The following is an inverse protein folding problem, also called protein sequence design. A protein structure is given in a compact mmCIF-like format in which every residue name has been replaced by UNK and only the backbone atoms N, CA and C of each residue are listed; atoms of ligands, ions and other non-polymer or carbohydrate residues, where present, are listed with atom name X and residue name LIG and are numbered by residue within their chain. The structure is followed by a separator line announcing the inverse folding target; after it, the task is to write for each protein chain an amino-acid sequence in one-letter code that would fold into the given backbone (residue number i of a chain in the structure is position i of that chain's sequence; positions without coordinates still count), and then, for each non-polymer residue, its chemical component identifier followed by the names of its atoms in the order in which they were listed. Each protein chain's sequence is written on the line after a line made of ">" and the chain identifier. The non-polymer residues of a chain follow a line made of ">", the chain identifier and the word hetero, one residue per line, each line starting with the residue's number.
data_IF_126936654933
#
_entry.id   IF_126936654933
#
_cell.length_a   1.000
_cell.length_b   1.000
_cell.length_c   1.000
_cell.angle_alpha   90.00
_cell.angle_beta   90.00
_cell.angle_gamma   90.00
#
_symmetry.space_group_name_H-M   'P 1'
#
loop_
_entity.id
_entity.type
_entity.pdbx_description
1 polymer ?
#
# COMPACT_ATOMS: atom_id res chain seq x y z
N UNK A 1 -0.84 18.21 -14.93
CA UNK A 1 -0.66 18.19 -13.42
C UNK A 1 -1.19 18.80 -12.49
N UNK A 2 -0.51 20.09 -12.39
CA UNK A 2 -1.10 20.92 -11.21
C UNK A 2 -2.42 20.96 -10.95
N UNK A 3 -3.51 21.07 -12.09
CA UNK A 3 -5.06 20.78 -11.70
C UNK A 3 -5.61 19.51 -11.48
N UNK A 4 -4.13 18.40 -11.42
CA UNK A 4 -5.15 17.29 -11.17
C UNK A 4 -4.58 16.95 -9.63
N UNK A 5 -3.70 17.25 -9.14
CA UNK A 5 -3.45 17.20 -7.52
C UNK A 5 -4.31 17.66 -6.65
N UNK A 6 -4.34 19.32 -6.50
CA UNK A 6 -4.81 19.91 -6.38
C UNK A 6 -6.49 19.67 -6.09
N UNK A 7 -7.37 19.23 -7.09
CA UNK A 7 -8.73 18.27 -6.87
C UNK A 7 -8.78 17.07 -6.03
N UNK A 8 -7.79 16.44 -6.12
CA UNK A 8 -7.19 15.20 -5.51
C UNK A 8 -7.27 15.27 -3.93
N UNK A 9 -6.39 16.15 -3.98
CA UNK A 9 -6.32 16.43 -2.41
C UNK A 9 -7.16 16.95 -1.62
N UNK A 10 -8.01 17.97 -2.39
CA UNK A 10 -9.10 18.32 -1.45
C UNK A 10 -10.67 16.66 -1.30
N UNK A 11 -10.71 16.07 -2.13
CA UNK A 11 -11.48 14.90 -1.91
C UNK A 11 -10.72 13.64 -0.48
N UNK A 12 -9.29 14.04 -0.92
CA UNK A 12 -8.46 12.77 0.29
C UNK A 12 -8.64 13.66 1.82
N UNK A 13 -8.94 14.67 1.96
CA UNK A 13 -9.39 15.36 3.66
C UNK A 13 -10.60 14.49 3.88
N UNK A 14 -11.70 14.11 2.71
CA UNK A 14 -12.72 14.01 3.72
C UNK A 14 -13.17 12.56 3.54
N UNK A 15 -12.47 11.25 3.51
CA UNK A 15 -12.73 10.46 4.07
C UNK A 15 -11.59 9.05 4.09
N UNK A 16 -11.37 8.99 5.43
CA UNK A 16 -10.55 7.30 5.91
C UNK A 16 -9.00 7.79 5.91
N UNK A 17 -8.47 6.28 7.02
CA UNK A 17 -7.20 6.36 7.91
C UNK A 17 -6.14 5.68 6.73
N UNK A 18 -6.42 4.85 5.92
CA UNK A 18 -6.12 4.40 4.48
C UNK A 18 -6.55 4.61 3.12
N UNK A 19 -5.60 5.02 1.76
CA UNK A 19 -6.37 5.65 0.61
C UNK A 19 -5.18 4.96 -0.96
N UNK A 20 -5.78 5.02 -1.85
CA UNK A 20 -5.74 4.05 -3.30
C UNK A 20 -6.70 4.80 -3.43
N UNK A 21 -6.18 5.41 -4.99
CA UNK A 21 -7.40 6.07 -6.16
C UNK A 21 -6.37 5.91 -7.41
N UNK A 22 -7.23 5.16 -8.06
CA UNK A 22 -6.57 4.60 -9.81
C UNK A 22 -7.47 5.75 -10.37
N UNK A 23 -5.94 6.83 -11.04
CA UNK A 23 -6.32 7.74 -12.43
C UNK A 23 -6.68 7.02 -13.98
N UNK A 24 -7.49 7.61 -14.25
CA UNK A 24 -8.07 6.93 -15.39
C UNK A 24 -7.30 7.59 -16.55
N UNK A 25 -7.08 6.31 -17.94
CA UNK A 25 -6.87 6.77 -18.75
C UNK A 25 -7.22 7.96 -19.49
N UNK A 26 -6.85 9.31 -19.85
CA UNK A 26 -7.89 9.84 -20.09
C UNK A 26 -7.28 10.17 -22.14
N UNK A 27 -8.07 9.87 -23.34
CA UNK A 27 -7.65 10.38 -24.23
C UNK A 27 -7.78 11.73 -24.77
N UNK A 28 -6.90 12.02 -25.58
CA UNK A 28 -6.76 13.77 -25.75
C UNK A 28 -7.33 14.34 -26.38
N UNK A 29 -8.49 14.49 -25.76
CA UNK A 29 -10.09 15.68 -26.35
C UNK A 29 -10.65 15.49 -24.76
N UNK A 30 -10.81 16.74 -23.90
CA UNK A 30 -11.74 16.94 -23.19
C UNK A 30 -11.09 16.77 -21.46
N UNK A 31 -10.87 17.24 -20.44
CA UNK A 31 -10.00 16.73 -19.55
C UNK A 31 -11.62 17.39 -19.06
N UNK A 32 -12.33 16.10 -18.30
CA UNK A 32 -13.64 16.38 -17.50
C UNK A 32 -13.09 15.14 -16.56
N UNK A 33 -12.95 15.69 -15.16
CA UNK A 33 -12.73 14.91 -13.82
C UNK A 33 -14.25 13.60 -14.09
N UNK A 34 -13.96 12.63 -14.15
CA UNK A 34 -15.35 11.46 -13.77
C UNK A 34 -15.43 12.25 -12.37
N UNK A 35 -16.84 11.91 -12.08
CA UNK A 35 -17.17 11.87 -10.88
C UNK A 35 -16.85 10.87 -10.55
N UNK A 36 -16.29 9.98 -10.62
CA UNK A 36 -16.04 8.17 -10.12
C UNK A 36 -14.50 8.20 -9.82
N UNK A 37 -13.68 8.89 -8.73
CA UNK A 37 -12.94 7.90 -7.83
C UNK A 37 -13.28 6.99 -7.52
N UNK A 38 -13.06 5.79 -8.23
CA UNK A 38 -12.83 4.73 -7.70
C UNK A 38 -13.22 4.63 -5.92
N UNK A 39 -14.32 4.49 -4.57
CA UNK A 39 -14.06 4.45 -3.78
C UNK A 39 -13.66 3.48 -3.27
N UNK A 40 -13.18 3.46 -1.84
CA UNK A 40 -12.25 2.52 -0.95
C UNK A 40 -13.67 1.46 -1.18
N UNK A 41 -14.70 1.75 -0.42
CA UNK A 41 -16.29 1.07 -0.43
C UNK A 41 -15.90 0.12 -1.30
N UNK A 42 -15.97 0.17 -2.90
CA UNK A 42 -16.13 -0.75 -3.08
C UNK A 42 -14.73 -1.97 -3.64
N UNK A 43 -13.88 -1.26 -3.24
CA UNK A 43 -12.72 -2.51 -3.04
C UNK A 43 -12.46 -3.23 -1.42
N UNK A 44 -13.63 -2.99 -0.36
CA UNK A 44 -13.18 -3.16 0.57
C UNK A 44 -13.70 -4.44 1.73
N UNK A 45 -14.97 -4.92 0.26
CA UNK A 45 -15.76 -6.08 0.45
C UNK A 45 -15.40 -7.56 1.43
N UNK A 46 -14.04 -8.01 0.71
CA UNK A 46 -13.75 -9.25 1.26
C UNK A 46 -12.23 -9.14 1.80
N UNK A 47 -12.03 -8.61 1.97
CA UNK A 47 -10.71 -8.21 2.77
C UNK A 47 -10.23 -8.67 4.38
N UNK A 48 -10.77 -9.89 5.03
CA UNK A 48 -11.25 -10.17 6.46
C UNK A 48 -10.18 -10.93 6.71
N UNK A 49 -9.52 -11.65 5.92
CA UNK A 49 -8.48 -12.34 6.62
C UNK A 49 -7.21 -11.62 6.54
N UNK A 50 -6.34 -11.80 8.10
CA UNK A 50 -5.37 -11.22 7.89
C UNK A 50 -4.04 -11.54 7.50
N UNK A 51 -4.44 -13.18 7.42
CA UNK A 51 -3.09 -13.82 6.62
C UNK A 51 -3.08 -13.64 5.40
N UNK A 52 -2.13 -14.50 5.16
CA UNK A 52 -1.16 -14.21 3.70
C UNK A 52 -1.90 -14.36 2.74
N UNK A 53 -3.39 -15.42 2.14
CA UNK A 53 -4.23 -15.61 1.35
C UNK A 53 -5.42 -14.46 1.19
N UNK A 54 -5.38 -13.74 2.28
CA UNK A 54 -6.31 -12.32 2.53
C UNK A 54 -5.47 -11.27 1.23
N UNK A 55 -4.42 -11.87 1.08
CA UNK A 55 -3.28 -10.24 0.38
C UNK A 55 -3.24 -10.53 -0.93
N UNK A 56 -3.24 -11.61 -1.23
CA UNK A 56 -3.43 -12.18 -2.67
C UNK A 56 -4.96 -11.96 -3.14
N UNK A 57 -5.82 -12.12 -2.59
CA UNK A 57 -7.31 -12.13 -2.58
C UNK A 57 -7.49 -10.52 -2.95
N UNK A 58 -7.24 -9.85 -2.19
CA UNK A 58 -7.33 -8.04 -2.50
C UNK A 58 -6.24 -7.28 -3.79
N UNK A 59 -5.32 -8.34 -3.92
CA UNK A 59 -4.47 -8.06 -5.17
C UNK A 59 -5.23 -8.39 -6.64
N UNK A 60 -5.77 -9.47 -6.32
CA UNK A 60 -6.94 -10.48 -7.71
C UNK A 60 -7.84 -9.51 -7.36
N UNK A 61 -8.58 -8.74 -6.58
CA UNK A 61 -9.90 -8.23 -6.92
C UNK A 61 -9.40 -6.65 -7.29
N UNK A 62 -8.52 -6.27 -6.67
CA UNK A 62 -8.41 -5.23 -7.72
C UNK A 62 -7.36 -5.05 -9.22
N UNK A 63 -7.05 -5.82 -9.48
CA UNK A 63 -6.55 -6.22 -10.83
C UNK A 63 -7.22 -6.61 -11.53
N UNK A 64 -8.41 -7.47 -11.15
CA UNK A 64 -9.94 -7.35 -11.84
C UNK A 64 -10.68 -6.52 -12.24
N UNK A 65 -10.52 -5.50 -11.35
CA UNK A 65 -10.98 -4.09 -11.35
C UNK A 65 -10.08 -3.17 -12.27
N UNK A 66 -8.88 -3.20 -12.37
CA UNK A 66 -8.41 -2.46 -13.15
C UNK A 66 -8.79 -2.82 -14.29
N UNK A 67 -8.52 -4.22 -15.01
CA UNK A 67 -9.11 -5.00 -16.29
C UNK A 67 -10.57 -4.44 -16.62
N UNK A 68 -11.42 -4.26 -15.72
CA UNK A 68 -12.72 -4.16 -16.01
C UNK A 68 -13.26 -2.14 -16.35
N UNK A 69 -12.34 -1.24 -15.37
CA UNK A 69 -12.64 -0.50 -15.35
C UNK A 69 -11.72 0.29 -15.65
N UNK A 70 -10.33 -0.53 -16.30
CA UNK A 70 -9.29 0.78 -16.60
C UNK A 70 -9.71 1.40 -18.03
N UNK A 71 -8.25 1.57 -18.59
CA UNK A 71 -6.77 1.48 -18.36
C UNK A 71 -6.44 2.98 -17.59
N UNK A 72 -5.84 2.62 -16.35
CA UNK A 72 -5.40 4.22 -15.45
C UNK A 72 -4.01 4.32 -15.88
N UNK A 73 -3.88 5.51 -15.76
CA UNK A 73 -2.53 6.23 -16.12
C UNK A 73 -1.43 6.07 -14.64
N UNK A 74 -2.23 6.14 -13.76
CA UNK A 74 -1.28 6.30 -12.13
C UNK A 74 -2.23 5.64 -11.02
N UNK A 75 -1.80 6.13 -10.32
CA UNK A 75 -2.29 5.23 -8.56
C UNK A 75 -2.02 6.48 -7.36
N UNK A 76 -2.35 6.72 -6.83
CA UNK A 76 -2.36 7.40 -5.54
C UNK A 76 -2.40 6.87 -4.45
N UNK A 77 -1.88 6.20 -3.26
CA UNK A 77 -1.80 5.34 -2.14
C UNK A 77 -1.57 6.04 -1.28
N UNK A 78 -2.53 6.26 -0.28
CA UNK A 78 -1.85 6.74 1.27
C UNK A 78 -1.60 5.39 1.89
N UNK A 79 -0.52 5.46 3.25
CA UNK A 79 -0.41 4.68 4.02
C UNK A 79 -0.24 3.07 3.54
N UNK A 80 -1.38 2.23 4.19
CA UNK A 80 -1.20 1.30 3.35
C UNK A 80 -1.69 0.59 2.17
N UNK A 81 -2.74 1.72 1.50
CA UNK A 81 -3.02 1.84 0.46
C UNK A 81 -2.10 2.12 -0.82
N UNK A 82 -0.46 2.78 -0.14
CA UNK A 82 0.70 2.71 -1.07
C UNK A 82 1.25 1.73 -1.02
N UNK A 83 1.25 0.98 -0.04
CA UNK A 83 1.74 -0.36 0.70
C UNK A 83 1.61 -1.15 -0.81
N UNK A 84 0.04 -1.13 -0.78
CA UNK A 84 -0.99 -2.27 -1.61
C UNK A 84 -0.64 -2.16 -3.46
N UNK A 85 -0.77 -0.71 -3.48
CA UNK A 85 -0.04 0.09 -4.93
C UNK A 85 0.28 -0.30 -5.68
N UNK A 86 2.05 -0.53 -4.55
CA UNK A 86 3.58 -0.76 -5.12
C UNK A 86 3.21 -2.50 -5.09
N UNK A 87 2.51 -3.24 -4.34
CA UNK A 87 2.38 -4.56 -4.54
C UNK A 87 2.05 -4.95 -5.95
N UNK A 88 1.24 -4.40 -6.12
CA UNK A 88 0.34 -4.40 -7.48
C UNK A 88 0.87 -4.56 -8.22
N UNK A 89 2.06 -3.32 -8.48
CA UNK A 89 3.45 -2.92 -9.41
C UNK A 89 4.67 -3.96 -9.33
N UNK A 90 4.55 -4.39 -8.40
CA UNK A 90 5.62 -5.07 -8.36
C UNK A 90 5.11 -6.47 -9.04
N UNK A 91 4.31 -7.05 -8.53
CA UNK A 91 3.49 -7.98 -9.09
C UNK A 91 3.12 -8.29 -10.71
N UNK A 92 2.76 -6.96 -11.29
CA UNK A 92 2.93 -6.57 -12.55
C UNK A 92 4.03 -6.82 -13.47
N UNK A 93 5.16 -6.49 -12.91
CA UNK A 93 6.28 -6.13 -13.09
C UNK A 93 6.69 -7.89 -13.35
N UNK A 94 6.98 -8.52 -12.12
CA UNK A 94 7.15 -9.64 -12.11
C UNK A 94 7.01 -11.03 -12.75
N UNK A 95 5.47 -11.14 -13.09
CA UNK A 95 4.40 -11.55 -14.00
C UNK A 95 4.41 -11.20 -15.30
N UNK A 96 4.68 -10.34 -15.75
CA UNK A 96 4.82 -9.39 -17.28
C UNK A 96 6.06 -8.64 -17.56
N UNK A 97 7.31 -9.56 -17.50
CA UNK A 97 8.50 -8.44 -17.37
C UNK A 97 8.29 -7.82 -18.92
N UNK A 98 8.02 -8.52 -19.99
CA UNK A 98 7.84 -7.72 -21.29
C UNK A 98 7.17 -6.43 -21.37
N UNK A 99 5.88 -6.78 -20.56
CA UNK A 99 5.52 -5.58 -21.18
C UNK A 99 5.98 -4.18 -21.00
N UNK A 100 5.35 -3.85 -21.75
CA UNK A 100 6.36 -1.50 -22.34
C UNK A 100 5.28 -0.84 -21.15
N UNK A 101 5.80 0.34 -21.02
CA UNK A 101 5.48 1.46 -19.85
C UNK A 101 3.85 1.76 -20.06
N UNK A 102 3.75 1.13 -21.17
CA UNK A 102 2.22 1.89 -21.69
C UNK A 102 0.88 0.87 -21.35
N UNK A 103 1.86 -0.51 -21.15
CA UNK A 103 0.71 -1.54 -21.14
C UNK A 103 0.73 -2.25 -19.38
N UNK A 104 1.64 -1.73 -18.41
CA UNK A 104 1.37 -2.01 -17.24
C UNK A 104 0.36 -1.68 -16.68
N UNK A 105 -0.05 -1.64 -15.68
CA UNK A 105 -0.96 -1.40 -14.53
C UNK A 105 -1.14 -0.34 -14.31
N UNK A 106 -0.24 0.97 -13.59
CA UNK A 106 0.09 2.32 -13.96
C UNK A 106 1.94 2.50 -14.46
N UNK A 107 1.58 4.20 -15.15
CA UNK A 107 2.87 4.39 -15.59
C UNK A 107 3.42 5.27 -14.02
N UNK A 108 2.89 5.69 -13.71
CA UNK A 108 2.93 6.31 -12.34
C UNK A 108 2.42 6.13 -10.93
N UNK A 109 3.04 6.93 -10.02
CA UNK A 109 2.56 6.71 -8.15
C UNK A 109 2.93 7.52 -7.80
N UNK A 110 2.10 7.97 -6.89
CA UNK A 110 2.54 8.47 -5.50
C UNK A 110 1.79 8.14 -4.54
N UNK A 111 3.14 8.10 -3.79
CA UNK A 111 2.87 7.28 -2.49
C UNK A 111 3.11 8.63 -1.29
N UNK A 112 1.93 8.46 -0.40
CA UNK A 112 2.17 9.47 0.49
C UNK A 112 2.18 8.38 2.19
N UNK A 113 3.38 8.89 2.73
CA UNK A 113 2.91 8.33 3.86
C UNK A 113 3.26 6.26 4.11
N UNK A 114 3.92 5.91 2.70
CA UNK A 114 3.69 4.52 2.08
C UNK A 114 4.35 3.57 2.81
N UNK A 115 3.51 2.39 3.18
CA UNK A 115 3.79 1.48 3.84
C UNK A 115 4.62 0.62 3.06
N UNK A 116 6.22 0.36 3.58
CA UNK A 116 6.88 -0.98 2.97
C UNK A 116 5.95 -2.14 2.51
N UNK A 117 5.85 -2.60 0.60
CA UNK A 117 5.00 -3.65 0.57
C UNK A 117 4.86 -4.85 1.16
N UNK A 118 3.87 -5.73 1.47
CA UNK A 118 4.44 -6.89 1.50
C UNK A 118 4.64 -7.82 0.74
N UNK A 119 5.40 -8.58 0.65
CA UNK A 119 5.57 -10.35 -0.11
C UNK A 119 4.96 -10.95 0.39
N UNK A 120 4.26 -11.86 -0.75
CA UNK A 120 3.76 -13.34 -0.47
C UNK A 120 3.89 -14.04 -1.05
N UNK A 121 4.13 -15.07 -0.48
CA UNK A 121 4.85 -16.58 -1.83
C UNK A 121 4.50 -17.77 -0.75
N UNK A 122 4.16 -18.98 -1.55
CA UNK A 122 4.27 -20.43 -0.94
C UNK A 122 5.88 -20.30 0.00
N UNK A 123 5.68 -21.34 1.49
CA UNK A 123 6.78 -21.81 2.03
C UNK A 123 7.51 -22.48 1.24
N UNK A 124 6.93 -23.72 0.61
CA UNK A 124 7.66 -24.29 -0.48
C UNK A 124 8.74 -23.70 -1.22
N UNK A 125 8.16 -22.29 -1.67
CA UNK A 125 8.98 -21.57 -2.91
C UNK A 125 10.36 -20.95 -2.36
N UNK A 126 11.03 -21.25 -0.98
CA UNK A 126 12.08 -20.54 -0.36
C UNK A 126 12.59 -20.99 0.66
N UNK A 127 13.89 -21.21 1.23
CA UNK A 127 14.47 -21.60 2.15
C UNK A 127 14.10 -20.70 3.71
N UNK A 128 13.81 -21.41 4.43
CA UNK A 128 13.70 -20.94 5.88
C UNK A 128 14.79 -21.84 7.05
N UNK A 129 14.95 -20.71 7.80
CA UNK A 129 16.14 -21.29 8.65
C UNK A 129 15.33 -22.25 9.68
N UNK A 130 15.69 -23.13 10.41
CA UNK A 130 15.02 -23.84 11.51
C UNK A 130 14.75 -22.93 12.60
N UNK A 131 13.42 -23.73 13.37
CA UNK A 131 13.24 -22.78 14.20
C UNK A 131 12.05 -21.87 13.97
N UNK A 132 11.23 -21.80 15.18
CA UNK A 132 9.64 -20.73 15.04
C UNK A 132 10.40 -19.96 16.09
N UNK A 133 10.15 -18.55 16.02
CA UNK A 133 10.45 -17.62 16.79
C UNK A 133 8.73 -17.46 17.46
N UNK A 134 9.06 -17.55 18.88
CA UNK A 134 7.42 -17.27 19.68
C UNK A 134 6.84 -15.81 19.40
N UNK A 135 5.32 -16.55 19.04
CA UNK A 135 5.09 -15.23 17.92
C UNK A 135 4.40 -14.33 18.81
N UNK A 136 4.54 -14.10 20.09
CA UNK A 136 3.77 -13.33 21.20
C UNK A 136 5.00 -12.48 21.22
N UNK A 137 6.37 -12.43 21.16
CA UNK A 137 7.39 -11.39 21.15
C UNK A 137 7.94 -10.86 20.09
N UNK A 138 7.60 -11.56 19.06
CA UNK A 138 8.34 -11.28 17.82
C UNK A 138 7.83 -10.18 16.87
N UNK A 139 8.74 -9.15 16.38
CA UNK A 139 8.32 -7.52 16.01
C UNK A 139 7.12 -7.39 14.89
N UNK A 140 7.42 -8.81 13.72
CA UNK A 140 6.23 -8.83 13.10
C UNK A 140 4.76 -8.82 13.49
N UNK A 141 4.43 -9.73 14.27
CA UNK A 141 3.17 -9.49 15.39
C UNK A 141 3.11 -8.54 15.75
N UNK A 142 4.06 -7.89 16.27
CA UNK A 142 3.74 -6.80 17.25
C UNK A 142 3.55 -5.24 16.45
N UNK A 143 4.02 -5.34 14.69
CA UNK A 143 3.69 -4.47 14.34
C UNK A 143 2.65 -4.90 13.12
N UNK A 144 2.36 -5.97 13.04
CA UNK A 144 1.07 -6.00 12.87
C UNK A 144 -0.47 -5.93 13.82
N UNK A 145 -0.61 -6.30 14.51
CA UNK A 145 -1.33 -5.78 15.62
C UNK A 145 -1.29 -4.50 16.22
N UNK A 146 -0.20 -3.63 16.14
CA UNK A 146 -0.09 -2.12 16.01
C UNK A 146 -1.09 -1.33 14.86
N UNK A 147 -1.10 -1.93 14.03
CA UNK A 147 -1.38 -2.05 12.31
C UNK A 147 -3.20 -1.66 12.41
N UNK A 148 -3.79 -3.38 13.00
CA UNK A 148 -4.98 -3.88 12.63
C UNK A 148 -5.71 -3.70 14.11
N UNK A 149 -4.97 -3.46 15.05
CA UNK A 149 -5.61 -3.22 16.52
C UNK A 149 -5.45 -2.10 16.57
N UNK A 150 -4.85 -0.90 16.54
CA UNK A 150 -5.25 0.28 16.55
C UNK A 150 -6.34 0.73 17.07
N UNK A 151 -6.67 1.84 18.26
CA UNK A 151 -7.49 2.46 18.71
C UNK A 151 -8.14 3.19 17.62
N UNK A 152 -8.04 3.83 16.97
CA UNK A 152 -8.78 4.20 16.00
C UNK A 152 -9.05 3.32 14.59
N UNK A 153 -9.24 1.87 14.64
CA UNK A 153 -9.95 0.53 13.74
C UNK A 153 -10.59 0.25 14.80
N UNK A 154 -11.20 0.19 16.02
CA UNK A 154 -11.35 -0.32 16.82
C UNK A 154 -13.05 0.42 17.98
N UNK A 155 -12.43 2.01 17.40
CA UNK A 155 -13.52 3.04 17.62
C UNK A 155 -14.93 2.26 16.74
N UNK A 156 -15.92 2.12 17.44
CA UNK A 156 -17.43 2.38 17.34
C UNK A 156 -17.37 3.64 16.61
N UNK A 157 -17.89 4.10 16.53
CA UNK A 157 -18.06 5.53 15.80
C UNK A 157 -19.74 5.93 16.62
N UNK A 158 -19.92 6.22 17.59
CA UNK A 158 -20.78 6.03 18.59
C UNK A 158 -21.98 7.01 18.10
N UNK A 159 -21.70 7.67 16.75
CA UNK A 159 -23.30 8.25 16.24
C UNK A 159 -23.72 7.16 15.53
N UNK A 160 -23.40 6.17 14.68
CA UNK A 160 -23.76 5.31 13.84
C UNK A 160 -23.45 3.86 14.31
N UNK A 161 -24.19 3.06 15.18
CA UNK A 161 -24.09 1.71 15.66
C UNK A 161 -23.50 0.34 14.43
N UNK A 162 -23.32 1.25 13.67
CA UNK A 162 -22.36 0.29 12.30
C UNK A 162 -20.77 0.14 12.83
N UNK A 163 -20.71 -0.43 13.50
CA UNK A 163 -19.13 -1.16 13.22
C UNK A 163 -19.47 -2.09 11.93
N UNK A 164 -17.90 -1.69 10.83
CA UNK A 164 -18.44 -1.98 9.62
C UNK A 164 -18.25 -3.51 10.41
N UNK A 165 -19.58 -4.43 9.14
CA UNK A 165 -20.28 -5.77 9.32
C UNK A 165 -18.95 -6.76 9.35
N UNK A 166 -17.85 -6.22 9.00
CA UNK A 166 -16.81 -7.41 8.44
C UNK A 166 -15.94 -6.98 9.18
N UNK A 167 -15.75 -6.14 10.23
CA UNK A 167 -14.51 -6.40 10.99
C UNK A 167 -14.25 -6.69 12.57
N UNK A 168 -14.08 -7.63 12.82
CA UNK A 168 -13.86 -8.45 14.21
C UNK A 168 -13.00 -8.11 14.91
N UNK A 169 -11.90 -7.51 15.32
CA UNK A 169 -11.03 -7.74 16.61
C UNK A 169 -10.78 -8.35 16.93
N UNK A 170 -11.71 -9.67 17.16
CA UNK A 170 -11.16 -10.86 18.14
C UNK A 170 -11.01 -12.15 17.35
N UNK A 171 -11.39 -12.37 15.84
CA UNK A 171 -11.16 -12.94 14.81
C UNK A 171 -9.63 -12.49 14.49
N UNK A 172 -9.66 -11.43 14.40
CA UNK A 172 -7.91 -10.80 13.72
C UNK A 172 -6.84 -10.98 14.57
N UNK A 173 -7.58 -11.06 16.29
CA UNK A 173 -6.17 -11.35 17.15
C UNK A 173 -6.23 -13.32 17.51
N UNK A 174 -7.27 -13.83 17.23
CA UNK A 174 -7.05 -14.89 16.76
C UNK A 174 -6.28 -15.11 16.01
N UNK A 175 -6.43 -14.98 14.58
CA UNK A 175 -5.42 -14.92 13.11
C UNK A 175 -3.93 -14.70 13.26
N UNK A 176 -3.93 -14.08 13.95
CA UNK A 176 -2.36 -13.08 14.26
C UNK A 176 -1.47 -14.57 15.17
N UNK A 177 -2.41 -14.60 16.73
CA UNK A 177 -1.78 -16.16 17.25
C UNK A 177 -1.62 -17.30 16.45
N UNK A 178 -2.73 -17.43 15.40
CA UNK A 178 -2.20 -18.88 14.31
C UNK A 178 -1.13 -18.86 13.65
N UNK A 179 -0.46 -17.31 13.25
CA UNK A 179 0.52 -17.69 12.95
C UNK A 179 1.63 -17.87 13.27
N UNK A 180 3.19 -18.42 12.56
CA UNK A 180 3.86 -18.72 13.23
C UNK A 180 5.17 -17.80 12.06
N UNK A 181 6.07 -17.53 13.47
CA UNK A 181 7.01 -15.98 13.01
C UNK A 181 8.38 -17.38 12.82
N UNK A 182 9.05 -16.89 11.58
CA UNK A 182 10.44 -18.12 10.89
C UNK A 182 11.27 -16.79 10.41
N UNK A 183 11.92 -17.43 10.38
CA UNK A 183 13.07 -16.73 9.13
C UNK A 183 13.52 -17.21 8.04
N UNK A 184 13.74 -16.75 6.83
CA UNK A 184 13.93 -16.85 5.85
C UNK A 184 15.80 -16.81 6.06
N UNK A 185 16.64 -17.74 4.67
CA UNK A 185 17.76 -17.48 4.75
C UNK A 185 18.45 -16.07 4.14
N UNK A 186 17.61 -15.49 3.85
CA UNK A 186 18.36 -13.64 4.01
C UNK A 186 18.43 -13.37 5.23
N UNK A 187 17.93 -13.51 6.30
CA UNK A 187 17.40 -13.02 7.35
C UNK A 187 16.40 -12.41 7.93
N UNK A 188 15.47 -12.10 6.69
CA UNK A 188 13.89 -11.59 6.89
C UNK A 188 12.72 -11.93 7.63
N UNK A 189 12.82 -11.66 8.40
CA UNK A 189 11.66 -12.63 9.39
C UNK A 189 10.40 -12.32 8.65
N UNK A 190 9.28 -13.80 9.02
CA UNK A 190 8.32 -13.94 8.15
C UNK A 190 6.69 -14.40 8.96
N UNK A 191 6.24 -14.30 8.90
CA UNK A 191 4.72 -14.55 9.41
C UNK A 191 3.99 -15.99 8.17
N UNK A 192 3.61 -17.44 8.58
CA UNK A 192 3.27 -18.29 7.77
C UNK A 192 2.37 -18.96 8.67
N UNK A 193 1.17 -19.35 7.88
CA UNK A 193 0.06 -20.53 8.46
C UNK A 193 0.37 -22.21 7.89
N UNK A 194 1.84 -22.29 8.19
CA UNK A 194 2.18 -23.30 7.15
C UNK A 194 2.23 -23.59 5.86
N UNK A 195 1.44 -22.91 4.84
CA UNK A 195 1.24 -23.09 3.91
C UNK A 195 1.80 -21.88 2.69
N UNK A 196 1.55 -20.76 3.12
CA UNK A 196 1.50 -19.35 3.05
C UNK A 196 2.89 -18.72 3.93
N UNK A 197 3.42 -17.44 3.39
CA UNK A 197 4.28 -16.94 3.76
C UNK A 197 4.11 -15.17 3.60
N UNK A 198 4.14 -14.82 4.93
CA UNK A 198 3.76 -13.19 4.78
C UNK A 198 5.22 -12.34 5.34
N UNK A 199 5.88 -11.66 4.28
CA UNK A 199 7.08 -10.70 5.08
C UNK A 199 6.69 -9.36 4.27
N UNK A 200 7.51 -8.41 4.65
CA UNK A 200 8.12 -7.18 3.64
C UNK A 200 9.26 -7.32 2.29
N UNK A 201 8.53 -6.50 1.49
CA UNK A 201 10.18 -6.56 1.08
C UNK A 201 11.01 -5.46 1.57
N UNK A 202 12.09 -5.80 1.41
CA UNK A 202 13.48 -4.88 1.99
C UNK A 202 14.26 -4.67 0.54
N UNK A 203 14.24 -3.52 0.20
CA UNK A 203 15.31 -2.63 -0.91
C UNK A 203 16.88 -3.20 -0.82
N UNK A 204 17.27 -3.32 0.55
CA UNK A 204 18.70 -3.84 0.65
C UNK A 204 19.19 -5.04 0.15
N UNK A 205 18.18 -6.28 0.05
CA UNK A 205 18.16 -7.14 0.31
C UNK A 205 17.01 -7.76 -1.42
N UNK A 206 16.58 -7.03 -1.57
CA UNK A 206 15.61 -7.54 -2.74
C UNK A 206 15.98 -6.43 -4.20
N UNK A 207 16.92 -5.54 -4.00
CA UNK A 207 17.42 -4.38 -5.16
C UNK A 207 15.59 -4.01 -5.46
N UNK A 208 15.85 -2.96 -6.31
CA UNK A 208 14.92 -2.13 -7.44
C UNK A 208 14.10 -3.03 -8.11
N UNK A 209 12.72 -2.90 -7.65
CA UNK A 209 11.64 -3.85 -7.55
C UNK A 209 10.41 -2.91 -8.64
N UNK A 210 10.46 -1.26 -8.84
CA UNK A 210 9.68 -0.64 -9.11
C UNK A 210 10.31 0.21 -10.32
N UNK A 211 9.80 0.29 -11.69
CA UNK A 211 10.64 0.62 -12.40
C UNK A 211 9.76 2.19 -13.41
N UNK A 212 8.69 2.41 -12.66
CA UNK A 212 7.96 3.95 -13.05
C UNK A 212 8.22 5.07 -12.28
N UNK A 213 7.70 6.26 -13.02
CA UNK A 213 8.21 7.35 -12.34
C UNK A 213 6.95 7.30 -10.55
N UNK A 214 7.71 7.66 -9.54
CA UNK A 214 7.07 7.84 -8.38
C UNK A 214 7.35 9.10 -7.82
N UNK A 215 6.03 9.52 -7.45
CA UNK A 215 6.35 11.12 -6.22
C UNK A 215 6.26 10.14 -4.80
N UNK A 216 6.77 10.43 -3.95
CA UNK A 216 7.05 10.04 -2.52
C UNK A 216 6.62 11.48 -1.46
N UNK A 217 5.58 11.30 -1.02
CA UNK A 217 5.47 12.58 0.14
C UNK A 217 5.39 11.96 1.53
N UNK A 218 6.43 12.51 2.07
CA UNK A 218 7.00 11.53 2.93
C UNK A 218 7.14 12.39 4.21
N UNK A 219 6.96 12.11 5.40
CA UNK A 219 7.17 12.91 6.71
C UNK A 219 8.90 12.40 7.45
N UNK A 220 10.17 13.44 7.42
CA UNK A 220 11.30 13.36 7.35
C UNK A 220 11.39 13.09 9.21
N UNK A 221 10.39 13.32 10.37
CA UNK A 221 10.29 12.73 11.40
C UNK A 221 9.90 11.83 11.97
N UNK A 222 9.38 10.89 10.96
CA UNK A 222 8.88 9.34 11.16
C UNK A 222 10.61 8.38 11.33
N UNK A 223 10.42 8.03 12.32
CA UNK A 223 12.03 7.12 12.82
C UNK A 223 11.86 5.47 11.93
N UNK A 224 10.49 4.93 11.90
CA UNK A 224 10.60 3.83 10.83
C UNK A 224 10.53 3.97 9.49
N UNK A 225 11.64 3.09 9.11
CA UNK A 225 12.05 3.16 7.68
C UNK A 225 10.60 2.51 6.90
N UNK A 226 9.53 1.79 7.49
CA UNK A 226 8.57 0.79 7.12
C UNK A 226 7.42 2.03 6.51
N UNK A 227 7.40 3.31 7.04
CA UNK A 227 6.83 4.18 6.97
C UNK A 227 7.33 5.20 5.78
N UNK A 228 8.05 5.24 4.47
CA UNK A 228 7.87 5.58 3.45
C UNK A 228 8.93 5.83 2.64
N UNK A 229 10.44 5.18 3.85
CA UNK A 229 11.82 5.53 3.59
C UNK A 229 11.84 4.06 2.36
N UNK A 230 11.55 2.70 3.15
CA UNK A 230 11.82 1.46 2.63
C UNK A 230 11.32 1.52 1.23
N UNK A 231 9.53 1.77 1.29
CA UNK A 231 9.27 1.84 -0.11
C UNK A 231 9.74 2.50 -1.22
N UNK A 232 10.14 3.82 -0.71
CA UNK A 232 11.11 4.85 -2.00
C UNK A 232 12.45 4.04 -2.45
N UNK A 233 13.10 3.07 -1.26
CA UNK A 233 14.47 2.50 -1.74
C UNK A 233 13.92 1.23 -3.09
N UNK A 234 12.72 0.93 -3.07
CA UNK A 234 12.07 -0.57 -3.98
C UNK A 234 12.05 0.53 -5.37
N UNK A 235 12.46 1.46 -5.57
CA UNK A 235 12.24 2.32 -6.44
C UNK A 235 13.52 2.78 -7.24
N UNK A 236 13.11 2.69 -8.69
CA UNK A 236 14.38 3.59 -9.33
C UNK A 236 14.47 4.73 -9.38
N UNK A 237 15.88 4.87 -8.55
CA UNK A 237 15.83 6.52 -8.14
C UNK A 237 16.04 7.39 -9.18
N UNK A 238 16.32 7.43 -10.27
CA UNK A 238 16.54 7.89 -11.56
C UNK A 238 14.90 8.78 -11.61
N UNK A 239 13.84 7.78 -11.67
CA UNK A 239 12.17 8.02 -11.80
C UNK A 239 11.74 8.33 -10.31
N UNK A 240 12.15 8.64 -9.26
CA UNK A 240 11.77 9.05 -7.82
C UNK A 240 12.21 10.28 -7.88
N UNK A 241 10.95 11.33 -7.11
CA UNK A 241 10.41 12.41 -6.59
C UNK A 241 10.27 12.26 -5.39
N UNK A 242 10.90 12.81 -4.53
CA UNK A 242 10.49 13.26 -2.74
C UNK A 242 9.61 14.71 -2.82
N UNK A 243 9.00 14.63 -1.65
CA UNK A 243 8.27 15.86 -1.12
C UNK A 243 8.57 15.32 0.36
N UNK A 244 8.46 16.33 1.03
CA UNK A 244 9.05 16.41 2.98
C UNK A 244 7.78 17.06 3.43
N UNK A 245 7.09 16.21 3.92
CA UNK A 245 5.84 17.72 5.20
C UNK A 245 6.55 16.97 6.83
N UNK A 246 5.90 17.76 7.41
CA UNK A 246 6.27 18.24 9.32
C UNK A 246 5.03 16.90 9.92
N UNK A 247 4.14 16.80 9.21
CA UNK A 247 2.82 15.79 10.21
C UNK A 247 2.84 14.39 10.17
N UNK A 248 4.45 14.17 11.08
CA UNK A 248 4.69 12.76 10.92
C UNK A 248 3.73 11.85 9.91
N UNK A 249 3.14 10.73 10.50
CA UNK A 249 2.54 9.97 9.52
C UNK A 249 1.19 10.19 9.18
N UNK A 250 0.80 11.74 9.81
CA UNK A 250 -0.89 12.18 8.74
C UNK A 250 -0.75 12.48 7.83
N UNK A 251 -1.75 12.95 6.88
CA UNK A 251 -1.87 13.78 5.55
C UNK A 251 -1.07 15.17 5.68
N UNK A 252 -0.59 15.40 4.84
CA UNK A 252 0.01 16.58 4.65
C UNK A 252 -1.75 17.78 4.48
N UNK A 253 -1.51 18.63 5.82
CA UNK A 253 -2.52 19.09 5.58
C UNK A 253 -1.97 20.98 5.37
N UNK A 254 -2.03 21.36 4.70
CA UNK A 254 -2.11 23.10 4.56
C UNK A 254 -2.20 23.13 2.84
N UNK A 255 -2.95 24.89 2.75
CA UNK A 255 -3.11 25.11 1.50
C UNK A 255 -2.16 25.44 0.54
N UNK A 256 -1.37 25.75 1.00
CA UNK A 256 0.01 26.34 0.64
C UNK A 256 1.23 25.16 0.26
N UNK A 257 1.02 24.72 1.06
CA UNK A 257 2.01 22.99 0.82
C UNK A 257 1.43 22.23 -0.43
N UNK A 258 0.14 22.29 -0.28
CA UNK A 258 -0.32 21.53 -1.33
C UNK A 258 -0.32 22.37 -2.73
N UNK A 259 -0.54 23.59 -2.69
CA UNK A 259 -0.03 24.76 -3.63
C UNK A 259 1.82 24.29 -4.48
N UNK A 260 2.23 24.79 -4.27
CA UNK A 260 3.60 23.83 -3.93
C UNK A 260 3.77 23.13 -4.65
N UNK A 261 3.54 21.86 -4.21
CA UNK A 261 3.33 19.80 -4.97
C UNK A 261 2.63 20.08 -6.35
N UNK A 262 2.41 21.25 -6.77
CA UNK A 262 1.63 20.91 -8.28
C UNK A 262 2.86 22.37 -9.60
N UNK A 263 3.42 22.86 -8.93
CA UNK A 263 4.55 23.56 -9.96
C UNK A 263 5.69 22.44 -10.35
N UNK A 264 5.10 21.87 -11.42
CA UNK A 264 6.44 21.75 -12.52
C UNK A 264 6.95 22.85 -12.84
N UNK A 265 8.38 22.98 -12.58
CA UNK A 265 8.69 23.91 -13.51
C UNK A 265 9.25 23.50 -15.20
N UNK A 266 8.55 24.04 -16.29
CA UNK A 266 8.70 23.99 -17.47
C UNK A 266 9.94 22.27 -18.32
#
# INVERSE_FOLDING_TARGET
>A
MNLLCEQTFLTLHSNSSKGLFCIPRVRPVQYRFPNELLPWSKLRSNAQETGPSSQLQTEDEILRLIDTEGPFDGVIGYSGGAALAAQLIIRDIRENPWKLSHERVFRWAVFINGGTPLDVFRLSDVEAKEGVIEAAESEPVKEAAAIFLRPSNVRVRQETDKQHPDYDPTQIKKDLKALQTRQLVDGRLFMTNGVMVITRYNAAIQGRLIDISTLHVRSPTVKNRHWGLELMELCEQSLVREFFHQYDHDFPRGRTENEEDCRVDP
#
